data_IF_611853144401
#
_entry.id   IF_611853144401
#
_cell.length_a   1.000
_cell.length_b   1.000
_cell.length_c   1.000
_cell.angle_alpha   90.00
_cell.angle_beta   90.00
_cell.angle_gamma   90.00
#
_symmetry.space_group_name_H-M   'P 1'
#
loop_
_entity.id
_entity.type
_entity.pdbx_description
1 polymer ?
#
# COMPACT_ATOMS: atom_id res chain seq x y z
N UNK A 1 -20.08 10.32 22.82
CA UNK A 1 -20.27 11.62 22.75
C UNK A 1 -19.12 12.51 24.15
N UNK A 2 -20.09 12.36 25.45
CA UNK A 2 -19.49 12.75 26.15
C UNK A 2 -17.87 13.06 26.62
N UNK A 3 -17.35 11.60 26.65
CA UNK A 3 -15.37 11.52 26.62
C UNK A 3 -14.98 12.48 25.95
N UNK A 4 -15.02 12.50 24.49
CA UNK A 4 -14.37 13.82 23.23
C UNK A 4 -15.12 14.95 22.68
N UNK A 5 -16.44 15.21 22.70
CA UNK A 5 -17.14 16.44 22.49
C UNK A 5 -16.95 16.77 21.39
N UNK A 6 -17.34 17.40 20.63
CA UNK A 6 -17.43 18.40 19.49
C UNK A 6 -16.23 18.67 19.27
N UNK A 7 -15.61 19.00 19.88
CA UNK A 7 -14.20 20.03 19.83
C UNK A 7 -13.10 18.65 19.88
N UNK A 8 -12.90 17.88 20.29
CA UNK A 8 -12.27 16.45 19.89
C UNK A 8 -12.87 15.68 18.99
N UNK A 9 -13.19 15.53 18.50
CA UNK A 9 -13.85 14.99 17.28
C UNK A 9 -13.28 15.94 15.61
N UNK A 10 -13.51 17.39 15.81
CA UNK A 10 -13.18 18.42 15.37
C UNK A 10 -11.24 18.44 15.13
N UNK A 11 -10.40 18.50 16.30
CA UNK A 11 -9.55 18.18 16.35
C UNK A 11 -8.81 17.20 16.07
N UNK A 12 -9.44 15.76 15.94
CA UNK A 12 -8.80 14.24 15.78
C UNK A 12 -9.22 14.60 14.30
N UNK A 13 -10.44 15.07 13.52
CA UNK A 13 -10.60 15.42 11.89
C UNK A 13 -9.21 16.33 11.31
N UNK A 14 -8.84 17.14 11.78
CA UNK A 14 -7.89 18.00 11.60
C UNK A 14 -6.57 17.55 11.38
N UNK A 15 -6.52 16.69 12.40
CA UNK A 15 -5.08 15.64 12.35
C UNK A 15 -4.86 14.64 11.38
N UNK A 16 -5.90 13.87 11.68
CA UNK A 16 -6.51 12.79 10.13
C UNK A 16 -6.19 13.44 9.04
N UNK A 17 -7.07 14.43 8.56
CA UNK A 17 -7.42 14.70 7.04
C UNK A 17 -5.71 15.53 6.70
N UNK A 18 -5.46 16.37 7.80
CA UNK A 18 -4.29 17.35 7.47
C UNK A 18 -2.70 16.21 7.26
N UNK A 19 -2.80 15.38 8.15
CA UNK A 19 -1.93 14.21 7.54
C UNK A 19 -2.23 13.65 6.28
N UNK A 20 -3.29 13.05 6.22
CA UNK A 20 -3.40 12.29 5.10
C UNK A 20 -2.95 13.05 3.52
N UNK A 21 -3.61 14.49 3.54
CA UNK A 21 -3.56 15.88 2.68
C UNK A 21 -1.69 16.00 3.02
N UNK A 22 -0.39 16.18 4.10
CA UNK A 22 0.62 16.00 3.85
C UNK A 22 1.24 14.47 2.93
N UNK A 23 0.59 13.31 3.52
CA UNK A 23 0.81 12.19 2.95
C UNK A 23 0.97 12.46 1.84
N UNK A 24 -0.53 12.49 0.99
CA UNK A 24 -0.74 12.78 -0.16
C UNK A 24 0.42 13.64 -1.38
N UNK A 25 0.85 14.77 -0.71
CA UNK A 25 1.77 15.75 -0.99
C UNK A 25 2.64 15.46 -1.49
N UNK A 26 3.12 14.54 -0.27
CA UNK A 26 4.71 14.09 -0.30
C UNK A 26 4.84 13.01 -1.27
N UNK A 27 3.96 11.95 -1.48
CA UNK A 27 4.15 11.02 -2.58
C UNK A 27 3.76 11.87 -4.30
N UNK A 28 3.43 13.20 -4.44
CA UNK A 28 2.97 13.43 -5.29
C UNK A 28 4.43 14.84 -5.77
N UNK A 29 5.11 14.82 -4.61
CA UNK A 29 6.33 15.89 -5.10
C UNK A 29 7.60 15.64 -4.63
N UNK A 30 7.63 14.19 -3.54
CA UNK A 30 9.12 13.38 -3.79
C UNK A 30 9.42 12.92 -4.73
N UNK A 31 10.51 13.57 -5.49
CA UNK A 31 11.35 13.36 -6.92
C UNK A 31 10.86 11.81 -6.79
N UNK A 32 11.67 10.68 -5.55
CA UNK A 32 12.23 9.39 -5.87
C UNK A 32 10.35 8.70 -5.93
N UNK A 33 9.55 9.26 -4.88
CA UNK A 33 8.04 8.58 -5.06
C UNK A 33 7.23 9.02 -6.30
N UNK A 34 7.17 10.33 -6.74
CA UNK A 34 6.51 10.65 -7.67
C UNK A 34 6.75 10.27 -9.00
N UNK A 35 8.20 10.02 -9.57
CA UNK A 35 8.81 8.96 -10.29
C UNK A 35 8.06 7.19 -10.22
N UNK A 36 7.95 7.02 -9.75
CA UNK A 36 7.29 5.73 -9.45
C UNK A 36 5.81 5.76 -9.24
N UNK A 37 4.98 6.65 -7.81
CA UNK A 37 3.73 6.64 -7.67
C UNK A 37 3.11 7.28 -8.37
N UNK A 38 1.46 6.61 -8.23
CA UNK A 38 0.46 7.88 -8.88
C UNK A 38 -0.62 7.54 -8.03
N UNK A 39 -0.95 9.03 -7.42
CA UNK A 39 -2.10 9.03 -6.52
C UNK A 39 -3.83 8.16 -7.31
N UNK A 40 -4.37 7.69 -6.61
CA UNK A 40 -5.22 6.73 -6.86
C UNK A 40 -6.67 8.25 -6.78
N UNK A 41 -6.87 8.61 -7.85
CA UNK A 41 -7.55 9.89 -7.86
C UNK A 41 -7.65 10.91 -6.72
N UNK A 42 -8.30 11.59 -6.65
CA UNK A 42 -8.01 13.11 -5.39
C UNK A 42 -8.22 12.43 -3.98
N UNK A 43 -7.39 12.01 -2.76
CA UNK A 43 -7.68 11.84 -1.58
C UNK A 43 -7.96 13.52 -0.98
N UNK A 44 -9.03 13.36 -0.34
CA UNK A 44 -9.69 14.40 0.11
C UNK A 44 -10.21 14.22 1.75
N UNK A 45 -9.75 13.35 2.14
CA UNK A 45 -10.23 12.40 3.64
C UNK A 45 -9.11 11.61 3.96
N UNK A 46 -9.25 10.65 4.75
CA UNK A 46 -8.11 9.90 5.88
C UNK A 46 -7.83 8.94 4.94
N UNK A 47 -7.93 8.66 3.61
CA UNK A 47 -7.75 7.85 2.81
C UNK A 47 -6.50 7.80 1.51
N UNK A 48 -5.57 7.35 1.52
CA UNK A 48 -4.59 7.76 0.68
C UNK A 48 -4.55 6.34 0.00
N UNK A 49 -4.97 6.28 -1.25
CA UNK A 49 -4.33 4.92 -2.38
C UNK A 49 -3.39 5.52 -3.88
N UNK A 50 -1.99 4.38 -3.90
CA UNK A 50 -1.60 4.70 -4.82
C UNK A 50 -1.08 3.42 -5.50
N UNK A 51 -0.93 3.86 -6.72
CA UNK A 51 -0.61 2.88 -7.45
C UNK A 51 1.15 3.04 -8.36
N UNK A 52 1.63 1.91 -8.60
CA UNK A 52 3.15 1.80 -9.24
C UNK A 52 2.68 2.44 -10.84
N UNK A 53 3.60 3.18 -11.64
CA UNK A 53 3.92 3.44 -13.22
C UNK A 53 4.97 2.20 -13.56
N UNK A 54 6.15 2.23 -13.27
CA UNK A 54 6.96 0.74 -13.46
C UNK A 54 7.53 -0.14 -12.87
N UNK A 55 6.95 -0.29 -11.38
CA UNK A 55 7.01 -1.16 -10.52
C UNK A 55 5.99 -1.99 -9.93
N UNK A 56 6.33 -3.08 -9.79
CA UNK A 56 4.79 -3.85 -8.86
C UNK A 56 4.56 -3.44 -7.56
N UNK A 57 3.05 -3.03 -7.56
CA UNK A 57 3.01 -2.76 -6.32
C UNK A 57 3.00 -3.48 -5.08
N UNK A 58 2.81 -4.64 -5.34
CA UNK A 58 2.64 -5.45 -4.48
C UNK A 58 4.12 -5.44 -4.04
N UNK A 59 5.57 -5.55 -4.73
CA UNK A 59 6.45 -6.03 -4.08
C UNK A 59 6.72 -5.06 -3.20
N UNK A 60 6.44 -3.48 -3.36
CA UNK A 60 6.54 -2.39 -2.76
C UNK A 60 5.92 -2.48 -1.25
N UNK A 61 4.60 -3.23 -1.16
CA UNK A 61 3.62 -3.69 -0.28
C UNK A 61 4.36 -4.82 1.16
N UNK A 62 5.13 -5.51 0.10
CA UNK A 62 5.96 -6.40 0.72
C UNK A 62 7.01 -5.89 1.58
N UNK A 63 8.01 -5.18 1.18
CA UNK A 63 9.42 -4.48 1.05
C UNK A 63 8.93 -3.41 2.32
N UNK A 64 7.42 -2.93 2.38
CA UNK A 64 6.40 -1.96 3.30
C UNK A 64 6.26 -2.84 4.69
N UNK A 65 5.62 -4.31 4.11
CA UNK A 65 5.40 -5.06 5.68
C UNK A 65 6.80 -5.71 6.09
N UNK A 66 7.63 -6.02 5.60
CA UNK A 66 9.06 -6.43 5.94
C UNK A 66 9.89 -5.14 6.90
N UNK A 67 9.43 -4.11 6.95
CA UNK A 67 9.81 -2.72 7.76
C UNK A 67 8.50 -2.72 8.99
N UNK A 68 7.31 -3.60 8.82
CA UNK A 68 6.05 -3.75 10.20
C UNK A 68 5.26 -2.70 9.49
N UNK A 69 5.09 -2.37 8.44
CA UNK A 69 3.66 -1.38 7.86
C UNK A 69 2.95 -2.21 7.44
N UNK A 70 1.65 -2.67 8.18
CA UNK A 70 1.05 -3.20 7.21
C UNK A 70 -0.01 -2.61 6.68
N UNK A 71 0.14 -2.33 5.03
CA UNK A 71 -0.36 -1.32 4.17
C UNK A 71 -1.82 -2.08 3.66
N UNK A 72 -2.92 -1.51 3.23
CA UNK A 72 -3.89 -2.73 2.40
C UNK A 72 -4.22 -2.26 0.63
N UNK A 73 -3.21 -3.94 0.73
CA UNK A 73 -3.46 -4.00 -0.73
C UNK A 73 -4.50 -3.88 -1.36
N UNK A 74 -4.88 -3.24 -2.54
CA UNK A 74 -6.15 -2.63 -3.21
C UNK A 74 -5.50 -4.26 -4.70
N UNK A 75 -6.77 -4.06 -5.59
CA UNK A 75 -7.22 -4.48 -7.05
C UNK A 75 -8.04 -4.28 -7.54
N UNK A 76 -7.66 -3.95 -8.98
CA UNK A 76 -8.82 -3.51 -10.13
C UNK A 76 -8.74 -2.28 -9.83
N UNK A 77 -7.66 -1.23 -10.09
CA UNK A 77 -6.34 -1.73 -10.96
C UNK A 77 -5.42 -1.99 -9.30
N UNK A 78 -4.29 -2.84 -9.55
CA UNK A 78 -3.52 -2.66 -8.82
C UNK A 78 -3.09 -1.54 -7.71
N UNK A 79 -3.25 -2.12 -6.89
CA UNK A 79 -3.04 -0.36 -5.70
C UNK A 79 -2.92 -0.99 -3.94
N UNK A 80 -1.96 0.12 -3.79
CA UNK A 80 -2.28 0.01 -2.05
C UNK A 80 -2.59 1.07 -1.52
N UNK A 81 -3.10 1.35 -0.55
CA UNK A 81 -3.08 2.31 0.34
C UNK A 81 -3.46 2.30 1.86
N UNK A 82 -3.45 3.53 1.96
CA UNK A 82 -3.32 3.95 3.94
C UNK A 82 -4.27 4.47 4.87
N UNK A 83 -5.39 3.81 5.39
CA UNK A 83 -6.05 4.72 6.05
C UNK A 83 -5.27 5.28 7.18
N UNK A 84 -5.17 6.90 6.93
CA UNK A 84 -4.94 7.63 8.40
C UNK A 84 -5.45 7.93 9.03
N UNK A 85 -5.44 7.49 10.52
CA UNK A 85 -5.41 7.60 11.81
C UNK A 85 -5.02 8.20 12.61
N UNK A 86 -5.23 8.54 14.25
CA UNK A 86 -4.49 9.61 15.30
C UNK A 86 -3.16 8.79 15.22
N UNK A 87 -2.90 7.37 15.41
CA UNK A 87 -1.76 6.65 15.24
C UNK A 87 -0.75 6.90 14.29
N UNK A 88 -0.99 7.18 13.05
CA UNK A 88 -0.23 7.49 11.51
C UNK A 88 -0.51 8.99 11.88
N UNK A 89 -0.58 10.02 12.34
CA UNK A 89 -0.43 11.30 12.13
C UNK A 89 0.66 11.43 13.18
N UNK A 90 1.18 10.71 14.27
CA UNK A 90 2.85 10.38 14.78
C UNK A 90 3.56 10.18 14.11
N UNK A 91 3.36 9.42 12.85
CA UNK A 91 4.73 8.54 12.61
C UNK A 91 5.01 8.65 10.94
N UNK A 92 3.78 9.72 10.30
CA UNK A 92 3.52 9.74 8.99
C UNK A 92 4.81 10.06 8.32
N UNK A 93 5.69 10.53 9.07
CA UNK A 93 7.26 11.26 8.52
C UNK A 93 8.14 9.62 8.30
N UNK A 94 8.18 8.87 8.93
CA UNK A 94 8.54 7.70 9.17
C UNK A 94 8.09 6.91 8.14
N UNK A 95 7.35 7.07 7.67
CA UNK A 95 6.13 5.90 6.81
C UNK A 95 6.74 6.28 5.68
N UNK A 96 6.60 7.86 5.25
CA UNK A 96 6.94 8.14 3.86
C UNK A 96 8.46 8.00 3.62
N UNK A 97 9.50 8.16 5.01
CA UNK A 97 10.60 7.84 4.57
C UNK A 97 10.98 6.25 4.49
N UNK A 98 10.19 5.52 4.99
CA UNK A 98 10.80 4.31 4.36
C UNK A 98 10.07 3.78 3.23
N UNK A 99 9.11 4.52 2.71
CA UNK A 99 8.55 3.91 1.25
C UNK A 99 9.67 4.62 0.17
N UNK A 100 10.35 5.55 0.71
CA UNK A 100 11.12 6.16 0.05
C UNK A 100 12.37 4.92 -0.37
N UNK A 101 12.97 4.31 0.77
CA UNK A 101 13.40 3.76 1.06
C UNK A 101 13.55 1.88 0.09
N UNK A 102 12.29 1.87 0.04
CA UNK A 102 11.66 0.43 -0.24
C UNK A 102 11.33 0.91 -1.99
N UNK A 103 11.11 1.97 -2.50
CA UNK A 103 11.15 2.35 -3.26
C UNK A 103 12.45 2.34 -4.13
N UNK A 104 13.56 2.47 -3.33
CA UNK A 104 14.76 2.88 -4.34
C UNK A 104 15.50 1.28 -3.97
N UNK A 105 15.04 0.24 -3.18
CA UNK A 105 15.40 -1.02 -2.89
C UNK A 105 14.53 -1.62 -4.40
N UNK A 106 13.25 -1.41 -4.82
CA UNK A 106 12.59 -2.46 -5.78
C UNK A 106 13.26 -1.89 -6.84
N UNK A 107 14.01 -0.43 -7.00
CA UNK A 107 14.52 0.26 -8.68
C UNK A 107 15.48 -0.49 -8.68
N UNK A 108 16.31 -0.66 -7.67
CA UNK A 108 17.54 -1.18 -7.84
C UNK A 108 17.60 -2.91 -8.35
N UNK A 109 16.77 -3.56 -7.28
CA UNK A 109 15.92 -4.97 -8.14
C UNK A 109 16.08 -5.01 -9.44
N UNK A 110 15.07 -4.14 -9.72
CA UNK A 110 14.64 -4.17 -11.35
C UNK A 110 15.83 -4.01 -12.43
N UNK A 111 16.66 -3.54 -11.31
CA UNK A 111 18.10 -2.61 -12.71
C UNK A 111 18.82 -3.81 -12.75
N UNK A 112 18.91 -4.40 -11.62
CA UNK A 112 20.40 -5.84 -11.21
C UNK A 112 19.49 -6.72 -12.64
N UNK A 113 17.98 -7.35 -12.50
CA UNK A 113 17.47 -8.05 -13.12
C UNK A 113 17.29 -7.58 -14.78
N UNK A 114 16.99 -6.17 -14.85
CA UNK A 114 17.47 -5.91 -16.52
C UNK A 114 18.72 -6.30 -17.05
N UNK A 115 19.83 -5.57 -16.02
CA UNK A 115 21.35 -6.08 -16.52
C UNK A 115 21.35 -7.49 -16.60
N UNK A 116 20.86 -8.69 -16.18
CA UNK A 116 21.08 -9.68 -15.92
C UNK A 116 20.16 -10.56 -17.28
N UNK A 117 19.66 -10.06 -17.99
CA UNK A 117 18.54 -10.37 -19.09
C UNK A 117 17.27 -11.01 -18.82
N UNK A 118 16.87 -10.97 -17.09
CA UNK A 118 15.54 -11.42 -16.99
C UNK A 118 14.57 -10.34 -17.77
N UNK A 119 13.61 -10.53 -18.32
CA UNK A 119 12.79 -9.95 -18.77
C UNK A 119 12.12 -9.11 -17.76
N UNK A 120 10.91 -7.96 -17.88
CA UNK A 120 10.03 -7.32 -17.07
C UNK A 120 9.61 -8.17 -16.30
N UNK A 121 9.67 -8.40 -14.75
CA UNK A 121 8.88 -8.72 -13.88
C UNK A 121 6.90 -8.90 -14.17
N UNK A 122 6.70 -10.23 -14.88
CA UNK A 122 5.00 -9.82 -14.34
C UNK A 122 4.79 -9.85 -12.87
N UNK A 123 3.57 -9.27 -13.18
CA UNK A 123 2.75 -8.44 -11.84
C UNK A 123 2.96 -9.41 -10.16
N UNK A 124 3.70 -10.59 -10.23
CA UNK A 124 3.47 -11.64 -9.29
C UNK A 124 4.42 -12.41 -8.39
N UNK A 125 5.60 -11.42 -7.65
CA UNK A 125 6.68 -11.86 -7.28
C UNK A 125 7.05 -11.75 -5.83
N UNK A 126 6.15 -11.48 -5.11
CA UNK A 126 6.16 -11.18 -3.67
C UNK A 126 4.71 -11.95 -2.64
N UNK A 127 5.01 -12.32 -1.79
CA UNK A 127 3.77 -13.01 -0.70
C UNK A 127 2.33 -12.08 -0.94
N UNK A 128 2.51 -10.90 -1.02
CA UNK A 128 0.94 -9.87 -1.22
C UNK A 128 0.94 -10.13 -2.42
N UNK A 129 1.60 -10.19 -3.53
CA UNK A 129 1.84 -10.24 -4.82
C UNK A 129 1.06 -11.61 -5.37
N UNK A 130 1.64 -12.60 -4.74
CA UNK A 130 1.14 -14.08 -4.96
C UNK A 130 0.17 -14.40 -4.16
N UNK A 131 -0.51 -13.19 -3.25
CA UNK A 131 -2.15 -13.56 -2.70
C UNK A 131 -3.27 -12.97 -3.71
N UNK A 132 -2.90 -11.94 -3.58
CA UNK A 132 -3.39 -10.39 -4.70
C UNK A 132 -3.31 -10.46 -5.81
N UNK A 133 -1.86 -11.05 -6.47
CA UNK A 133 -1.96 -10.82 -7.88
C UNK A 133 -2.36 -12.14 -8.29
N UNK A 134 -2.31 -13.23 -7.52
CA UNK A 134 -3.04 -14.09 -8.46
C UNK A 134 -4.48 -14.40 -8.82
N UNK A 135 -5.05 -13.68 -6.84
CA UNK A 135 -6.49 -13.97 -6.82
C UNK A 135 -6.79 -12.73 -8.21
N UNK A 136 -6.56 -11.74 -8.33
CA UNK A 136 -6.63 -10.53 -9.57
C UNK A 136 -6.04 -11.33 -10.87
N UNK A 137 -5.35 -12.25 -11.06
CA UNK A 137 -4.91 -12.52 -12.48
C UNK A 137 -5.88 -13.59 -12.81
N UNK A 138 -6.37 -14.67 -12.08
CA UNK A 138 -7.39 -15.70 -12.34
C UNK A 138 -8.66 -15.25 -12.90
N UNK A 139 -9.10 -15.54 -13.64
CA UNK A 139 -9.99 -16.08 -14.54
C UNK A 139 -11.21 -16.33 -14.18
N UNK A 140 -11.48 -17.19 -13.54
CA UNK A 140 -12.21 -18.17 -12.74
C UNK A 140 -12.51 -17.54 -11.52
N UNK A 141 -13.19 -17.06 -10.58
CA UNK A 141 -13.66 -16.72 -9.39
C UNK A 141 -14.21 -17.51 -8.26
N UNK A 142 -13.99 -18.94 -8.92
CA UNK A 142 -14.12 -20.17 -7.93
C UNK A 142 -13.41 -20.35 -7.14
N UNK A 143 -12.10 -20.12 -7.72
CA UNK A 143 -10.53 -20.94 -6.96
C UNK A 143 -10.46 -19.85 -5.78
N UNK A 144 -11.04 -18.82 -5.57
CA UNK A 144 -11.01 -17.34 -4.95
C UNK A 144 -11.60 -17.83 -3.66
N UNK A 145 -13.17 -18.59 -3.98
CA UNK A 145 -13.89 -18.94 -3.26
C UNK A 145 -13.15 -19.64 -2.17
N UNK A 146 -13.07 -20.89 -2.97
CA UNK A 146 -12.20 -22.27 -1.84
C UNK A 146 -11.07 -21.55 -1.50
N UNK A 147 -10.47 -20.70 -1.84
CA UNK A 147 -8.64 -20.29 -0.89
C UNK A 147 -9.44 -19.64 0.33
N UNK A 148 -10.57 -18.39 0.21
CA UNK A 148 -10.91 -18.06 1.21
C UNK A 148 -11.95 -19.07 2.26
N UNK A 149 -12.58 -19.98 1.46
CA UNK A 149 -13.22 -21.26 2.65
C UNK A 149 -12.44 -21.66 3.59
N UNK A 150 -11.00 -22.24 2.37
CA UNK A 150 -10.21 -22.75 3.58
C UNK A 150 -9.21 -21.46 4.51
N UNK A 151 -8.88 -20.26 4.01
CA UNK A 151 -8.39 -19.81 4.89
C UNK A 151 -8.90 -19.61 6.39
N UNK A 152 -10.55 -19.05 6.01
CA UNK A 152 -11.52 -19.20 7.10
C UNK A 152 -11.74 -20.89 7.76
N UNK A 153 -11.69 -21.89 7.48
CA UNK A 153 -11.28 -23.44 8.18
C UNK A 153 -10.62 -22.67 9.16
N UNK A 154 -8.52 -22.57 8.53
CA UNK A 154 -8.00 -22.79 8.98
C UNK A 154 -7.38 -22.06 10.10
N UNK A 155 -8.76 -20.06 10.21
CA UNK A 155 -8.71 -19.82 11.68
C UNK A 155 -9.29 -20.35 12.75
N UNK A 156 -9.99 -21.46 12.27
CA UNK A 156 -10.99 -22.01 13.45
C UNK A 156 -10.02 -23.57 14.00
N UNK A 157 -8.48 -23.58 13.50
CA UNK A 157 -7.67 -24.76 13.92
C UNK A 157 -7.09 -24.56 14.76
N UNK A 158 -7.45 -24.70 15.69
CA UNK A 158 -6.95 -24.99 17.18
C UNK A 158 -5.55 -25.41 17.39
#
# INVERSE_FOLDING_TARGET
MMKVGEAGYVDACVKIVGCAKKIAEHVAQSPALAAELDLVGRPLVSVVAFTARNLNIYDIADGMSAKGWHLNALQNPPAMHIAVTMPITKVWERLVADLEAVIEAEREKERVRVVEGKGPKGNATGDTAALYGVAGSLPNKAVVVDLATGFLDLMYKA
#
